data_IF_305758180343
#
_entry.id   IF_305758180343
#
_cell.length_a   1.000
_cell.length_b   1.000
_cell.length_c   1.000
_cell.angle_alpha   90.00
_cell.angle_beta   90.00
_cell.angle_gamma   90.00
#
_symmetry.space_group_name_H-M   'P 1'
#
loop_
_entity.id
_entity.type
_entity.pdbx_description
1 polymer ?
#
# COMPACT_ATOMS: atom_id res chain seq x y z
N UNK A 1 15.49 24.30 -1.84
CA UNK A 1 15.00 23.28 -3.09
C UNK A 1 15.81 22.27 -3.48
N UNK A 2 14.55 21.10 -3.39
CA UNK A 2 15.64 19.72 -3.86
C UNK A 2 15.13 20.16 -5.95
N UNK A 3 16.29 19.66 -6.28
CA UNK A 3 16.65 19.77 -7.79
C UNK A 3 16.90 18.47 -8.71
N UNK A 4 15.91 17.46 -8.19
CA UNK A 4 16.59 15.92 -8.67
C UNK A 4 15.58 15.58 -9.74
N UNK A 5 16.11 14.82 -11.22
CA UNK A 5 15.98 14.14 -12.00
C UNK A 5 15.67 13.08 -11.63
N UNK A 6 14.62 11.94 -11.47
CA UNK A 6 14.97 10.24 -11.04
C UNK A 6 14.70 9.50 -12.27
N UNK A 7 14.62 9.66 -13.31
CA UNK A 7 14.15 9.29 -14.51
C UNK A 7 15.35 7.84 -14.10
N UNK A 8 16.62 7.78 -14.20
CA UNK A 8 17.67 6.69 -13.71
C UNK A 8 17.16 5.66 -12.78
N UNK A 9 16.32 5.72 -11.78
CA UNK A 9 15.84 5.27 -10.68
C UNK A 9 14.78 4.76 -11.38
N UNK A 10 13.73 5.32 -11.98
CA UNK A 10 12.47 4.81 -12.90
C UNK A 10 12.55 3.66 -14.15
N UNK A 11 13.52 3.87 -14.64
CA UNK A 11 13.73 3.01 -15.94
C UNK A 11 14.82 1.86 -15.27
N UNK A 12 15.44 2.12 -14.12
CA UNK A 12 15.78 0.46 -13.34
C UNK A 12 14.50 -0.40 -13.11
N UNK A 13 13.62 0.26 -12.39
CA UNK A 13 12.20 -0.45 -11.98
C UNK A 13 11.86 -0.77 -12.89
N UNK A 14 11.76 0.11 -14.02
CA UNK A 14 10.61 -0.46 -15.24
C UNK A 14 11.38 -2.01 -15.25
N UNK A 15 12.99 -1.89 -15.80
CA UNK A 15 13.81 -3.06 -16.56
C UNK A 15 13.39 -3.91 -15.20
N UNK A 16 13.61 -3.76 -14.01
CA UNK A 16 13.08 -5.28 -13.14
C UNK A 16 11.69 -5.44 -13.42
N UNK A 17 10.70 -5.03 -13.27
CA UNK A 17 9.22 -5.74 -13.85
C UNK A 17 9.87 -6.58 -15.07
N UNK A 18 9.92 -5.74 -15.91
CA UNK A 18 10.49 -6.66 -17.17
C UNK A 18 10.87 -7.75 -16.99
N UNK A 19 12.27 -7.85 -16.01
CA UNK A 19 13.49 -9.28 -16.10
C UNK A 19 12.28 -10.25 -15.46
N UNK A 20 10.66 -9.91 -14.88
CA UNK A 20 10.39 -10.87 -13.77
C UNK A 20 8.95 -11.54 -15.22
N UNK A 21 8.93 -10.91 -16.25
CA UNK A 21 7.63 -10.94 -16.95
C UNK A 21 8.61 -12.22 -17.63
N UNK A 22 7.15 -13.37 -17.50
CA UNK A 22 6.44 -14.63 -17.64
C UNK A 22 5.58 -14.41 -18.86
N UNK A 23 5.22 -13.97 -19.24
CA UNK A 23 4.35 -14.55 -20.44
C UNK A 23 3.03 -12.41 -20.10
N UNK A 24 2.57 -12.31 -21.01
CA UNK A 24 1.24 -11.18 -20.84
C UNK A 24 0.86 -11.84 -19.94
N UNK A 25 0.81 -10.33 -18.99
CA UNK A 25 0.06 -10.41 -17.84
C UNK A 25 0.46 -11.30 -16.65
N UNK A 26 1.53 -12.24 -16.96
CA UNK A 26 1.89 -12.97 -15.62
C UNK A 26 3.17 -12.62 -15.67
N UNK A 27 3.44 -12.62 -14.20
CA UNK A 27 4.85 -12.29 -13.99
C UNK A 27 5.12 -12.73 -12.57
N UNK A 28 6.61 -12.92 -12.09
CA UNK A 28 6.68 -13.87 -10.94
C UNK A 28 7.17 -12.52 -9.83
N UNK A 29 6.71 -12.91 -8.64
CA UNK A 29 7.06 -11.84 -7.80
C UNK A 29 8.83 -12.03 -7.21
N UNK A 30 9.67 -12.70 -7.37
CA UNK A 30 10.66 -12.74 -7.02
C UNK A 30 11.86 -13.17 -8.15
N UNK A 31 12.86 -12.84 -8.46
CA UNK A 31 13.88 -13.15 -9.88
C UNK A 31 15.00 -14.09 -8.87
N UNK A 32 15.12 -14.29 -7.80
CA UNK A 32 16.28 -15.70 -7.14
C UNK A 32 15.41 -15.91 -5.83
N UNK A 33 15.73 -17.35 -5.69
CA UNK A 33 15.28 -18.07 -4.36
C UNK A 33 16.10 -17.43 -3.37
N UNK A 34 15.83 -17.39 -2.03
CA UNK A 34 15.87 -16.89 -1.05
C UNK A 34 16.74 -18.32 -0.08
N UNK A 35 17.82 -18.02 1.10
CA UNK A 35 18.59 -18.99 1.45
C UNK A 35 17.76 -20.33 1.91
N UNK A 36 16.49 -20.00 2.43
CA UNK A 36 15.51 -22.01 2.66
C UNK A 36 15.01 -22.20 1.30
N UNK A 37 15.24 -21.91 -0.14
CA UNK A 37 14.56 -22.41 -1.18
C UNK A 37 13.05 -21.67 -0.92
N UNK A 38 12.41 -21.28 -0.03
CA UNK A 38 11.13 -21.51 0.58
C UNK A 38 10.26 -20.24 -1.17
N UNK A 39 10.66 -19.38 -1.75
CA UNK A 39 10.12 -18.72 -2.44
C UNK A 39 9.40 -19.59 -4.05
N UNK A 40 8.67 -18.86 -4.43
CA UNK A 40 8.00 -19.57 -5.47
C UNK A 40 8.01 -18.49 -6.89
N UNK A 41 9.46 -18.59 -7.78
CA UNK A 41 9.73 -17.92 -9.06
C UNK A 41 9.05 -18.37 -10.18
N UNK A 42 7.52 -18.42 -9.89
CA UNK A 42 6.72 -18.77 -11.02
C UNK A 42 5.46 -17.67 -11.29
N UNK A 43 4.83 -17.49 -11.81
CA UNK A 43 3.18 -16.75 -11.68
C UNK A 43 3.16 -16.75 -10.06
N UNK A 44 2.66 -15.43 -10.06
CA UNK A 44 2.80 -15.15 -8.35
C UNK A 44 1.33 -14.13 -8.73
N UNK A 45 0.17 -13.82 -7.43
CA UNK A 45 -0.56 -13.04 -7.42
C UNK A 45 0.45 -11.80 -7.14
N UNK A 46 1.03 -11.37 -5.93
CA UNK A 46 1.83 -9.70 -6.20
C UNK A 46 2.50 -10.15 -6.78
N UNK A 47 2.88 -10.73 -8.14
CA UNK A 47 4.05 -10.44 -8.99
C UNK A 47 2.66 -9.94 -10.27
N UNK A 48 1.80 -10.30 -10.38
CA UNK A 48 1.18 -9.78 -11.30
C UNK A 48 0.41 -8.52 -10.82
N UNK A 49 -0.30 -8.29 -9.58
CA UNK A 49 -1.15 -7.33 -9.43
C UNK A 49 0.38 -5.92 -9.35
N UNK A 50 1.27 -5.84 -8.50
CA UNK A 50 2.65 -5.19 -8.39
C UNK A 50 2.82 -4.43 -9.90
N UNK A 51 3.14 -5.45 -10.60
CA UNK A 51 3.54 -5.07 -11.97
C UNK A 51 2.42 -4.30 -12.75
N UNK A 52 1.42 -5.04 -12.80
CA UNK A 52 0.09 -4.03 -13.42
C UNK A 52 0.17 -2.15 -12.76
N UNK A 53 0.59 -2.35 -11.36
CA UNK A 53 0.43 -0.87 -10.67
C UNK A 53 1.74 -0.45 -10.96
N UNK A 54 2.87 -0.61 -11.33
CA UNK A 54 3.91 -0.14 -11.09
C UNK A 54 3.91 0.66 -12.72
N UNK A 55 3.60 -0.44 -13.58
CA UNK A 55 3.18 -0.26 -15.14
C UNK A 55 2.18 1.61 -15.42
N UNK A 56 1.61 0.85 -14.02
CA UNK A 56 0.33 2.24 -14.22
C UNK A 56 0.87 3.71 -13.43
N UNK A 57 1.73 3.42 -12.58
CA UNK A 57 2.28 4.72 -11.84
C UNK A 57 3.17 4.90 -13.12
N UNK A 58 3.86 4.67 -13.85
CA UNK A 58 5.06 5.32 -14.80
C UNK A 58 4.49 5.37 -15.87
N UNK A 59 2.89 5.18 -16.29
CA UNK A 59 2.54 5.70 -17.44
C UNK A 59 2.65 4.58 -18.45
N UNK A 60 3.31 3.37 -18.30
CA UNK A 60 3.43 2.30 -18.98
C UNK A 60 2.32 1.22 -19.19
N UNK A 61 0.95 1.69 -18.49
CA UNK A 61 -0.12 0.65 -18.66
C UNK A 61 -0.70 0.66 -20.29
N UNK A 62 -0.90 -1.09 -20.06
CA UNK A 62 -1.10 -1.90 -21.17
C UNK A 62 -2.35 -1.33 -22.01
N UNK A 63 -2.47 -0.59 -23.27
CA UNK A 63 -3.42 -0.08 -24.23
C UNK A 63 -4.35 -0.80 -25.06
N UNK A 64 -3.61 -1.99 -25.55
CA UNK A 64 -3.61 -3.18 -26.29
C UNK A 64 -5.16 -4.10 -25.64
N UNK A 65 -5.88 -4.13 -26.71
CA UNK A 65 -7.34 -4.95 -25.59
C UNK A 65 -6.80 -6.18 -25.31
N UNK A 66 -6.00 -6.82 -26.12
CA UNK A 66 -5.59 -8.36 -25.65
C UNK A 66 -4.63 -8.78 -24.77
N UNK A 67 -3.39 -7.57 -24.63
CA UNK A 67 -2.92 -7.34 -23.81
C UNK A 67 -3.57 -7.18 -22.26
N UNK A 68 -4.68 -6.22 -22.62
CA UNK A 68 -5.65 -5.72 -20.93
C UNK A 68 -5.61 -7.02 -20.91
N UNK A 69 -6.65 -7.79 -21.85
CA UNK A 69 -7.60 -8.89 -21.56
C UNK A 69 -6.29 -10.19 -20.65
N UNK A 70 -5.03 -10.37 -21.33
CA UNK A 70 -4.10 -11.42 -20.48
C UNK A 70 -4.08 -11.33 -19.06
N UNK A 71 -3.96 -9.75 -18.66
CA UNK A 71 -3.71 -9.16 -17.56
C UNK A 71 -5.09 -9.82 -16.54
N UNK A 72 -6.19 -9.77 -16.99
CA UNK A 72 -7.34 -9.87 -16.48
C UNK A 72 -7.32 -11.35 -16.02
N UNK A 73 -7.18 -12.28 -17.12
CA UNK A 73 -7.03 -13.89 -17.12
C UNK A 73 -6.26 -14.13 -16.21
N UNK A 74 -4.94 -13.76 -16.50
CA UNK A 74 -3.69 -14.06 -15.04
C UNK A 74 -4.30 -14.27 -14.05
N UNK A 75 -4.71 -12.62 -13.53
CA UNK A 75 -5.26 -12.35 -12.13
C UNK A 75 -6.46 -13.55 -11.85
N UNK A 76 -7.23 -13.41 -12.48
CA UNK A 76 -8.97 -14.66 -12.33
C UNK A 76 -8.40 -15.13 -12.29
N UNK A 77 -7.34 -16.06 -12.86
CA UNK A 77 -6.60 -17.86 -13.24
C UNK A 77 -6.32 -18.12 -11.33
N UNK A 78 -5.94 -17.08 -10.97
CA UNK A 78 -5.48 -17.96 -8.95
C UNK A 78 -6.28 -16.93 -8.24
N UNK A 79 -7.98 -16.72 -8.66
CA UNK A 79 -8.64 -16.87 -7.61
C UNK A 79 -9.19 -18.13 -7.46
N UNK A 80 -9.29 -18.26 -6.05
CA UNK A 80 -10.43 -19.40 -5.82
C UNK A 80 -11.88 -19.81 -6.15
N UNK A 81 -12.39 -20.86 -6.71
CA UNK A 81 -13.58 -20.74 -7.02
C UNK A 81 -14.72 -21.23 -5.97
N UNK A 82 -14.18 -21.66 -5.14
CA UNK A 82 -15.10 -22.24 -3.77
C UNK A 82 -15.24 -20.97 -2.71
N UNK A 83 -14.07 -19.99 -2.62
CA UNK A 83 -13.96 -19.21 -1.63
C UNK A 83 -14.33 -18.10 -1.93
N UNK A 84 -14.30 -17.71 -3.23
CA UNK A 84 -13.62 -16.48 -4.45
C UNK A 84 -12.31 -15.75 -4.01
N UNK A 85 -11.79 -16.02 -3.12
CA UNK A 85 -10.55 -15.77 -2.44
C UNK A 85 -9.02 -15.77 -3.22
N UNK A 86 -8.17 -14.81 -2.74
CA UNK A 86 -6.63 -15.20 -3.61
C UNK A 86 -6.02 -15.33 -2.07
N UNK A 87 -4.84 -16.71 -2.28
CA UNK A 87 -4.45 -17.43 -1.27
C UNK A 87 -2.85 -17.08 -1.37
N UNK A 88 -2.15 -16.23 -0.78
CA UNK A 88 -0.33 -16.18 -0.97
C UNK A 88 0.04 -16.33 0.11
N UNK A 89 1.61 -17.11 0.23
CA UNK A 89 2.38 -17.95 1.69
C UNK A 89 2.50 -16.75 2.64
N UNK A 90 3.01 -15.58 1.81
CA UNK A 90 3.33 -14.62 2.71
C UNK A 90 2.91 -13.04 3.05
N UNK A 91 1.87 -13.37 3.20
CA UNK A 91 0.34 -12.41 3.51
C UNK A 91 -0.76 -13.03 3.74
N UNK A 92 -1.62 -12.11 4.88
CA UNK A 92 -2.86 -12.86 5.09
C UNK A 92 -3.59 -12.69 3.97
N UNK A 93 -4.89 -13.55 4.15
CA UNK A 93 -5.81 -13.76 2.42
C UNK A 93 -6.38 -12.26 2.32
N UNK A 94 -6.82 -12.30 3.07
CA UNK A 94 -7.65 -10.68 2.96
C UNK A 94 -6.92 -9.17 2.45
N UNK A 95 -5.73 -9.38 2.91
CA UNK A 95 -4.93 -8.75 2.25
C UNK A 95 -4.56 -9.05 0.52
N UNK A 96 -3.97 -10.49 0.39
CA UNK A 96 -4.03 -11.01 -1.19
C UNK A 96 -5.93 -10.93 -1.92
N UNK A 97 -6.24 -10.94 -1.22
CA UNK A 97 -7.98 -10.45 -1.74
C UNK A 97 -7.98 -9.39 -2.39
N UNK A 98 -7.89 -8.33 -1.33
CA UNK A 98 -7.71 -6.73 -1.69
C UNK A 98 -6.95 -6.54 -2.61
N UNK A 99 -5.52 -6.84 -2.91
CA UNK A 99 -4.70 -6.33 -3.39
C UNK A 99 -4.90 -6.90 -5.30
N UNK A 100 -5.54 -8.16 -5.22
CA UNK A 100 -5.57 -8.52 -6.70
C UNK A 100 -6.91 -8.39 -7.11
N UNK A 101 -7.85 -7.94 -6.49
CA UNK A 101 -9.05 -7.31 -6.48
C UNK A 101 -9.09 -6.03 -7.14
N UNK A 102 -7.79 -4.82 -6.36
CA UNK A 102 -7.78 -3.87 -6.73
C UNK A 102 -7.05 -3.64 -7.84
N UNK A 103 -6.01 -4.88 -8.34
CA UNK A 103 -5.55 -4.61 -9.73
C UNK A 103 -6.48 -4.85 -10.81
N UNK A 104 -6.81 -5.94 -10.60
CA UNK A 104 -8.29 -6.09 -11.58
C UNK A 104 -9.03 -4.95 -11.73
N UNK A 105 -9.51 -4.38 -10.83
CA UNK A 105 -10.07 -2.85 -11.15
C UNK A 105 -9.53 -1.68 -12.12
N UNK A 106 -8.36 -1.65 -11.78
CA UNK A 106 -7.16 -1.04 -12.74
C UNK A 106 -7.45 -1.23 -14.39
N UNK A 107 -7.83 -2.61 -14.91
CA UNK A 107 -8.51 -2.86 -15.82
C UNK A 107 -9.79 -2.96 -16.32
N UNK A 108 -10.68 -1.87 -15.84
CA UNK A 108 -12.14 -1.91 -15.92
C UNK A 108 -12.95 -3.48 -15.70
N UNK A 109 -12.13 -4.10 -15.03
CA UNK A 109 -12.70 -5.50 -14.69
C UNK A 109 -12.84 -5.99 -13.29
N UNK A 110 -13.65 -7.44 -12.75
CA UNK A 110 -13.75 -7.85 -11.83
C UNK A 110 -13.19 -9.31 -11.64
N UNK A 111 -13.08 -9.65 -10.10
CA UNK A 111 -13.27 -10.97 -10.00
C UNK A 111 -14.17 -11.96 -9.98
N UNK A 112 -13.53 -13.06 -10.52
CA UNK A 112 -14.50 -13.67 -11.65
C UNK A 112 -15.07 -14.48 -10.83
N UNK A 113 -14.99 -14.99 -9.66
CA UNK A 113 -15.70 -15.77 -8.83
C UNK A 113 -16.79 -15.02 -7.52
N UNK A 114 -17.84 -15.44 -7.17
CA UNK A 114 -18.46 -14.63 -5.59
C UNK A 114 -17.62 -14.92 -4.65
N UNK A 115 -17.20 -14.13 -3.68
CA UNK A 115 -16.34 -13.64 -2.50
C UNK A 115 -17.40 -14.44 -1.30
N UNK A 116 -17.69 -15.92 -1.15
CA UNK A 116 -18.45 -16.26 -0.73
C UNK A 116 -18.41 -15.96 0.75
N UNK A 117 -16.58 -16.15 1.23
CA UNK A 117 -16.20 -16.50 2.38
C UNK A 117 -16.52 -15.06 2.70
N UNK A 118 -16.67 -14.16 2.51
CA UNK A 118 -16.69 -12.66 3.26
C UNK A 118 -18.26 -12.64 3.40
N UNK A 119 -19.38 -13.40 2.73
CA UNK A 119 -20.65 -13.12 3.27
C UNK A 119 -20.75 -12.94 4.98
N UNK A 120 -20.07 -13.67 5.50
CA UNK A 120 -20.13 -13.67 7.55
C UNK A 120 -19.98 -12.49 7.63
N UNK A 121 -19.16 -11.33 7.11
CA UNK A 121 -19.02 -9.83 7.20
C UNK A 121 -19.91 -8.68 7.18
N UNK A 122 -21.31 -9.53 6.19
CA UNK A 122 -21.89 -8.66 5.59
C UNK A 122 -23.14 -7.95 6.89
N UNK A 123 -23.48 -8.70 7.45
CA UNK A 123 -24.92 -8.33 8.73
C UNK A 123 -24.18 -7.43 9.67
N UNK A 124 -25.36 -7.01 9.95
CA UNK A 124 -24.93 -6.17 11.22
C UNK A 124 -23.93 -6.59 12.96
N UNK A 125 -22.87 -6.24 12.63
CA UNK A 125 -22.19 -6.61 13.99
C UNK A 125 -20.75 -7.49 13.34
N UNK A 126 -20.47 -7.76 12.06
CA UNK A 126 -20.44 -8.64 11.24
C UNK A 126 -18.58 -7.75 11.35
N UNK A 127 -18.51 -7.28 10.18
CA UNK A 127 -17.26 -6.00 10.49
C UNK A 127 -16.94 -5.52 11.34
N UNK A 128 -17.75 -5.10 12.42
CA UNK A 128 -17.17 -4.39 13.67
C UNK A 128 -16.75 -5.58 14.14
N UNK A 129 -16.82 -6.44 14.31
CA UNK A 129 -16.81 -7.69 15.03
C UNK A 129 -15.47 -8.49 14.47
N UNK A 130 -15.04 -8.64 13.05
CA UNK A 130 -13.45 -8.68 12.68
C UNK A 130 -12.76 -7.48 12.88
N UNK A 131 -13.07 -6.43 13.20
CA UNK A 131 -11.96 -5.12 13.83
C UNK A 131 -12.02 -5.21 14.97
N UNK A 132 -13.13 -5.55 15.60
CA UNK A 132 -12.91 -5.39 17.25
C UNK A 132 -11.97 -7.09 17.60
N UNK A 133 -11.87 -7.84 17.17
CA UNK A 133 -10.91 -9.12 16.81
C UNK A 133 -9.65 -9.42 16.44
N UNK A 134 -9.10 -7.76 16.17
CA UNK A 134 -7.60 -8.43 15.24
C UNK A 134 -6.80 -7.66 16.18
N UNK A 135 -6.03 -7.87 16.53
CA UNK A 135 -4.73 -8.59 17.23
C UNK A 135 -3.93 -6.93 17.31
N UNK A 136 -4.76 -5.79 18.45
CA UNK A 136 -3.82 -4.79 17.87
C UNK A 136 -2.90 -4.95 19.06
N UNK A 137 -1.81 -5.74 19.52
CA UNK A 137 -0.80 -5.85 19.55
C UNK A 137 0.68 -6.03 18.73
N UNK A 138 -0.38 -6.44 17.15
CA UNK A 138 0.76 -6.32 16.11
C UNK A 138 -0.48 -5.69 14.82
N UNK A 139 -0.40 -4.19 15.22
CA UNK A 139 -1.39 -3.65 13.98
C UNK A 139 -1.35 -3.46 13.15
N UNK A 140 0.58 -3.02 12.71
CA UNK A 140 0.21 -3.43 11.41
C UNK A 140 0.24 -4.26 10.07
N UNK A 141 0.13 -5.94 11.10
CA UNK A 141 0.12 -6.77 10.08
C UNK A 141 -1.92 -7.17 10.14
N UNK A 142 -2.11 -7.11 11.04
CA UNK A 142 -3.67 -7.03 11.32
C UNK A 142 -4.01 -6.47 10.68
N UNK A 143 -4.08 -5.03 10.26
CA UNK A 143 -4.40 -3.79 9.89
C UNK A 143 -4.85 -4.42 8.22
N UNK A 144 -3.77 -5.05 7.41
CA UNK A 144 -4.14 -6.29 6.60
C UNK A 144 -5.43 -6.59 6.17
N UNK A 145 -5.80 -7.09 6.85
CA UNK A 145 -7.12 -7.66 7.62
C UNK A 145 -8.25 -6.21 7.55
N UNK A 146 -7.92 -5.33 8.40
CA UNK A 146 -8.94 -4.33 8.32
C UNK A 146 -9.60 -3.94 7.53
N UNK A 147 -8.85 -3.41 6.61
CA UNK A 147 -8.42 -2.79 5.26
C UNK A 147 -8.85 -3.03 4.52
N UNK A 148 -8.48 -4.61 4.34
CA UNK A 148 -8.68 -5.95 2.77
C UNK A 148 -10.27 -5.70 3.00
N UNK A 149 -10.66 -6.16 4.10
CA UNK A 149 -12.21 -6.67 4.16
C UNK A 149 -12.92 -5.26 3.07
N UNK A 150 -12.47 -4.31 3.62
CA UNK A 150 -13.18 -3.03 3.28
C UNK A 150 -13.27 -3.23 1.39
N UNK A 151 -11.88 -3.22 1.21
CA UNK A 151 -11.71 -3.55 -0.42
C UNK A 151 -12.42 -4.55 -0.88
N UNK A 152 -12.53 -5.73 -0.55
CA UNK A 152 -12.91 -6.69 -1.07
C UNK A 152 -14.24 -6.55 -1.26
N UNK A 153 -14.82 -6.40 -0.21
CA UNK A 153 -16.71 -6.34 0.31
C UNK A 153 -16.74 -5.12 -1.20
N UNK A 154 -16.10 -4.19 -1.27
CA UNK A 154 -16.55 -2.74 -2.21
C UNK A 154 -16.30 -2.83 -3.97
N UNK A 155 -15.34 -3.98 -3.77
CA UNK A 155 -14.97 -4.46 -5.70
C UNK A 155 -15.34 -4.98 -6.16
N UNK A 156 -15.93 -6.60 -4.80
CA UNK A 156 -16.53 -7.22 -4.97
C UNK A 156 -18.08 -6.96 -5.38
N UNK A 157 -18.86 -5.70 -4.99
CA UNK A 157 -20.19 -5.07 -5.28
C UNK A 157 -21.22 -5.83 -3.75
N UNK A 158 -20.84 -6.05 -2.93
CA UNK A 158 -21.09 -7.20 -1.54
C UNK A 158 -21.41 -5.90 -0.91
N UNK A 159 -20.63 -4.59 -0.76
CA UNK A 159 -21.27 -3.55 -0.01
C UNK A 159 -22.31 -2.59 -0.07
N UNK A 160 -23.02 -2.48 1.17
CA UNK A 160 -24.19 -1.56 0.86
C UNK A 160 -23.44 0.01 1.37
N UNK A 161 -24.47 0.98 1.30
CA UNK A 161 -24.70 2.49 1.81
C UNK A 161 -24.33 2.13 3.65
N UNK A 162 -24.93 1.29 3.91
CA UNK A 162 -24.97 0.88 5.14
C UNK A 162 -23.61 0.46 6.37
N UNK A 163 -23.41 -0.84 5.08
CA UNK A 163 -22.17 -1.80 5.25
C UNK A 163 -21.29 -0.47 5.92
N UNK A 164 -20.29 0.18 4.93
CA UNK A 164 -19.70 1.02 4.70
C UNK A 164 -20.16 2.12 5.18
N UNK A 165 -21.14 2.87 6.18
CA UNK A 165 -20.74 3.69 7.21
C UNK A 165 -20.69 2.81 8.56
N UNK A 166 -20.96 1.87 8.57
CA UNK A 166 -20.82 1.20 9.83
C UNK A 166 -19.04 0.88 10.31
N UNK A 167 -18.60 0.52 9.23
CA UNK A 167 -17.08 0.25 8.84
C UNK A 167 -16.14 1.88 9.10
N UNK A 168 -16.83 2.72 8.45
CA UNK A 168 -16.29 4.23 8.68
C UNK A 168 -16.30 4.80 10.12
N UNK A 169 -17.51 4.04 10.60
CA UNK A 169 -18.26 4.60 12.14
C UNK A 169 -17.23 4.11 13.41
N UNK A 170 -16.99 2.64 12.68
CA UNK A 170 -15.70 1.83 13.93
C UNK A 170 -14.52 2.75 14.16
N UNK A 171 -14.38 3.40 12.31
CA UNK A 171 -12.70 3.85 12.46
C UNK A 171 -12.90 5.11 13.47
N UNK A 172 -14.16 6.02 12.83
CA UNK A 172 -14.14 6.78 13.63
C UNK A 172 -14.16 7.11 15.40
N UNK A 173 -15.03 6.21 15.59
CA UNK A 173 -14.87 5.99 16.98
C UNK A 173 -13.72 5.62 17.63
N UNK A 174 -12.90 4.74 17.11
CA UNK A 174 -11.86 3.89 17.56
C UNK A 174 -10.30 4.94 17.34
N UNK A 175 -10.22 6.16 16.29
CA UNK A 175 -9.04 6.46 16.25
C UNK A 175 -8.71 7.54 17.32
N UNK A 176 -7.59 7.30 17.79
CA UNK A 176 -6.64 7.67 18.90
C UNK A 176 -6.69 9.53 18.42
N UNK A 177 -7.20 10.07 19.81
CA UNK A 177 -7.47 11.75 19.82
C UNK A 177 -6.14 11.91 20.16
N UNK A 178 -5.08 11.66 20.68
CA UNK A 178 -3.73 12.22 21.10
C UNK A 178 -2.97 12.20 19.57
N UNK A 179 -3.11 11.11 18.81
CA UNK A 179 -2.36 10.62 17.92
C UNK A 179 -2.66 10.63 16.26
N UNK A 180 -4.19 10.51 16.32
CA UNK A 180 -4.61 10.46 15.35
C UNK A 180 -4.57 8.94 14.51
N UNK A 181 -3.73 7.91 15.10
CA UNK A 181 -3.96 6.66 14.56
C UNK A 181 -4.29 5.64 15.21
N UNK A 182 -4.82 4.22 14.41
CA UNK A 182 -5.17 3.68 15.36
C UNK A 182 -5.03 2.39 16.03
N UNK A 183 -5.06 1.60 16.95
CA UNK A 183 -6.31 2.35 17.78
C UNK A 183 -5.71 2.96 18.72
N UNK A 184 -7.00 3.65 19.27
CA UNK A 184 -7.35 4.07 20.62
C UNK A 184 -7.55 3.34 21.62
N UNK A 185 -6.10 3.73 23.17
CA UNK A 185 -6.10 3.00 24.01
C UNK A 185 -4.71 1.82 23.87
N UNK A 186 -4.84 1.22 22.40
CA UNK A 186 -3.54 0.57 22.04
C UNK A 186 -2.20 1.78 21.43
N UNK A 187 -2.41 2.60 21.10
CA UNK A 187 -1.29 3.29 21.16
C UNK A 187 -0.20 3.66 21.88
N UNK A 188 -0.58 4.11 22.64
CA UNK A 188 0.11 4.51 23.92
C UNK A 188 0.16 3.22 24.94
N UNK A 189 -0.14 1.99 24.79
CA UNK A 189 -0.12 1.21 25.40
C UNK A 189 1.52 1.14 26.45
N UNK A 190 1.52 1.32 27.89
CA UNK A 190 2.96 0.92 27.71
C UNK A 190 3.65 -0.54 27.76
N UNK A 191 2.96 -0.90 27.63
CA UNK A 191 3.41 -2.78 27.56
C UNK A 191 2.98 -3.32 26.01
N UNK A 192 3.15 -1.98 25.23
CA UNK A 192 2.71 -2.20 23.75
C UNK A 192 3.84 -3.07 23.40
N UNK A 193 4.03 -4.31 22.65
CA UNK A 193 5.57 -4.67 22.27
C UNK A 193 5.95 -4.03 20.81
N UNK A 194 5.31 -3.70 19.88
CA UNK A 194 5.38 -2.39 18.98
C UNK A 194 5.51 -0.84 19.18
N UNK A 195 6.22 -0.59 18.67
CA UNK A 195 6.15 1.00 18.90
C UNK A 195 5.06 1.64 17.89
N UNK A 196 4.96 3.31 17.87
CA UNK A 196 4.32 3.93 17.40
C UNK A 196 4.45 4.02 15.71
N UNK A 197 5.52 3.34 15.14
CA UNK A 197 5.80 3.23 14.19
C UNK A 197 4.79 1.86 13.71
N UNK A 198 4.32 1.12 13.97
CA UNK A 198 3.78 -0.23 13.58
C UNK A 198 2.25 0.57 13.55
N UNK A 199 2.01 1.38 14.88
CA UNK A 199 0.11 1.96 14.58
C UNK A 199 0.11 3.08 13.15
N UNK A 200 1.61 3.34 12.66
CA UNK A 200 1.54 4.61 11.94
C UNK A 200 1.12 3.83 10.69
N UNK A 201 2.29 2.54 10.23
CA UNK A 201 1.97 1.66 8.95
C UNK A 201 0.51 0.86 9.52
N UNK A 202 0.31 0.76 10.34
CA UNK A 202 -1.33 0.10 10.49
C UNK A 202 -2.62 1.06 9.98
N UNK A 203 -2.48 2.34 10.13
CA UNK A 203 -3.20 3.67 9.84
C UNK A 203 -2.54 3.73 8.33
N UNK A 204 -1.75 3.44 7.65
CA UNK A 204 -1.61 3.90 6.54
C UNK A 204 -2.32 2.90 5.78
N UNK A 205 -2.90 1.80 6.01
CA UNK A 205 -3.68 0.84 5.42
C UNK A 205 -5.19 1.43 5.54
N UNK A 206 -5.66 2.06 6.71
CA UNK A 206 -6.69 2.42 6.74
C UNK A 206 -7.04 3.84 5.93
N UNK A 207 -6.05 4.85 5.56
CA UNK A 207 -6.28 5.77 4.90
C UNK A 207 -6.33 5.34 3.58
N UNK A 208 -6.06 4.51 3.30
CA UNK A 208 -6.42 4.52 1.32
C UNK A 208 -7.81 3.81 1.34
N UNK A 209 -7.93 3.25 2.56
CA UNK A 209 -9.26 3.22 2.39
C UNK A 209 -10.41 4.87 2.48
N UNK A 210 -10.19 5.31 3.67
CA UNK A 210 -10.49 6.81 3.43
C UNK A 210 -10.52 8.00 2.32
N UNK A 211 -9.29 8.12 1.97
CA UNK A 211 -9.51 8.18 0.70
C UNK A 211 -10.08 7.97 -1.24
N UNK A 212 -10.28 6.45 -0.80
CA UNK A 212 -11.02 6.11 -1.73
C UNK A 212 -12.05 6.37 -1.73
N UNK A 213 -13.25 6.57 -0.38
CA UNK A 213 -14.50 6.53 -0.31
C UNK A 213 -14.62 7.95 0.41
N UNK A 214 -13.86 8.80 0.13
CA UNK A 214 -13.92 10.19 0.13
C UNK A 214 -14.26 10.48 1.73
N UNK A 215 -13.99 9.75 2.47
CA UNK A 215 -14.13 10.09 4.00
C UNK A 215 -12.86 10.69 4.62
N UNK A 216 -13.27 12.00 5.59
CA UNK A 216 -12.56 12.41 6.66
C UNK A 216 -11.66 11.29 7.35
N UNK A 217 -10.68 12.04 8.03
CA UNK A 217 -9.94 11.52 8.88
C UNK A 217 -10.54 12.60 10.03
N UNK A 218 -10.21 11.66 11.52
CA UNK A 218 -10.87 12.38 12.42
C UNK A 218 -10.22 13.54 13.26
N UNK A 219 -8.95 13.18 12.90
CA UNK A 219 -7.81 13.92 13.85
C UNK A 219 -6.76 14.00 12.83
N UNK A 220 -6.59 15.29 11.39
CA UNK A 220 -5.66 14.71 10.99
C UNK A 220 -4.25 15.47 11.26
N UNK A 221 -4.80 16.55 11.77
CA UNK A 221 -3.37 16.98 12.26
C UNK A 221 -2.72 16.34 13.14
N UNK A 222 -3.44 15.22 14.04
CA UNK A 222 -2.55 15.23 14.96
C UNK A 222 -1.61 13.39 14.44
N UNK A 223 -2.30 12.84 12.98
CA UNK A 223 -1.55 12.19 12.07
C UNK A 223 -0.38 12.68 12.29
N UNK A 224 -0.44 13.81 11.39
CA UNK A 224 0.70 14.98 10.99
C UNK A 224 1.62 14.94 11.63
N UNK A 225 1.18 15.46 13.63
CA UNK A 225 2.07 15.17 14.65
C UNK A 225 3.17 14.36 14.90
N UNK A 226 1.84 12.98 14.54
CA UNK A 226 2.68 11.88 15.03
C UNK A 226 3.94 11.66 14.34
N UNK A 227 3.78 11.72 12.92
CA UNK A 227 4.63 11.24 11.71
C UNK A 227 5.56 12.20 11.67
N UNK A 228 5.75 13.68 12.31
CA UNK A 228 6.75 14.42 12.32
C UNK A 228 7.42 13.84 13.78
N UNK A 229 6.68 13.67 14.45
CA UNK A 229 7.35 13.25 16.02
C UNK A 229 8.22 12.17 15.76
N UNK A 230 8.23 11.07 14.81
CA UNK A 230 8.76 9.95 14.69
C UNK A 230 9.85 10.03 13.95
N UNK A 231 9.82 10.96 12.97
CA UNK A 231 10.75 11.20 12.25
C UNK A 231 12.26 12.03 12.89
N UNK A 232 11.62 13.02 13.82
CA UNK A 232 12.71 13.62 14.71
C UNK A 232 13.42 13.12 15.56
N UNK A 233 12.23 12.40 16.71
CA UNK A 233 12.54 12.23 18.21
C UNK A 233 12.57 10.57 18.37
N UNK A 234 12.22 9.61 17.44
CA UNK A 234 12.23 7.97 17.47
C UNK A 234 12.69 7.30 15.86
N UNK A 235 13.57 7.11 15.89
CA UNK A 235 14.22 6.17 15.03
C UNK A 235 13.14 5.61 14.30
N UNK A 236 12.47 5.18 13.87
CA UNK A 236 11.14 4.51 13.30
C UNK A 236 12.18 2.58 13.11
N UNK A 237 13.50 3.42 12.48
CA UNK A 237 14.03 1.65 11.80
C UNK A 237 16.03 2.05 11.45
N UNK A 238 16.32 1.92 11.85
CA UNK A 238 18.41 2.26 11.13
C UNK A 238 18.41 2.33 9.71
N UNK A 239 17.31 1.78 9.19
CA UNK A 239 17.17 1.27 7.99
C UNK A 239 16.25 2.45 7.22
N UNK A 240 15.62 3.00 8.14
CA UNK A 240 14.58 4.25 7.16
C UNK A 240 15.21 4.98 6.18
N UNK A 241 14.33 5.09 4.63
CA UNK A 241 14.94 5.70 3.58
C UNK A 241 16.42 4.75 3.10
N UNK A 242 16.89 3.70 3.79
CA UNK A 242 17.97 2.98 2.92
C UNK A 242 17.38 1.73 2.50
N UNK A 243 15.99 1.59 2.68
CA UNK A 243 15.29 -0.12 2.27
C UNK A 243 14.41 0.50 1.13
N UNK A 244 14.44 -0.62 -0.23
CA UNK A 244 13.17 -0.65 -0.44
C UNK A 244 11.60 -1.14 0.52
N UNK A 245 11.59 -0.54 1.19
CA UNK A 245 10.25 -1.45 2.28
C UNK A 245 9.15 -0.89 2.28
N UNK A 246 8.01 -0.94 3.37
CA UNK A 246 6.78 -0.17 3.42
C UNK A 246 6.84 0.31 4.15
N UNK A 247 7.65 0.69 5.29
CA UNK A 247 7.80 2.01 6.19
C UNK A 247 8.13 3.21 5.33
N UNK A 248 8.60 3.76 4.51
CA UNK A 248 8.98 4.73 3.57
C UNK A 248 7.64 4.90 3.07
N UNK A 249 6.55 4.47 2.19
CA UNK A 249 5.65 4.38 1.72
C UNK A 249 4.64 4.98 3.13
N UNK A 250 4.48 3.90 3.85
CA UNK A 250 3.93 4.47 4.86
C UNK A 250 3.84 5.75 5.66
N UNK A 251 4.69 6.10 5.85
CA UNK A 251 4.90 7.43 6.70
C UNK A 251 4.50 8.60 5.49
N UNK A 252 5.23 8.27 4.03
CA UNK A 252 5.27 9.67 3.31
C UNK A 252 3.70 9.37 2.86
N UNK A 253 2.78 8.34 2.86
CA UNK A 253 1.70 8.57 2.40
C UNK A 253 0.56 9.30 3.61
N UNK A 254 1.11 8.71 4.62
CA UNK A 254 0.02 9.32 5.77
C UNK A 254 0.04 10.61 6.27
N UNK A 255 1.57 11.17 6.39
CA UNK A 255 2.00 12.65 5.76
C UNK A 255 1.25 13.41 4.85
N UNK A 256 1.33 12.96 4.15
CA UNK A 256 0.90 13.72 2.60
C UNK A 256 -0.12 13.79 2.65
N UNK A 257 -1.36 12.57 2.72
CA UNK A 257 -2.71 12.37 2.69
C UNK A 257 -4.05 13.10 3.87
N UNK A 258 -3.31 13.13 5.42
CA UNK A 258 -3.41 13.94 6.13
C UNK A 258 -3.18 15.29 5.95
N UNK A 259 -2.09 16.11 5.30
CA UNK A 259 -1.63 17.51 4.75
C UNK A 259 -2.61 17.54 3.49
N UNK A 260 -3.72 16.36 2.96
CA UNK A 260 -4.74 17.39 2.15
C UNK A 260 -6.37 17.65 3.04
N UNK A 261 -5.97 17.03 3.98
CA UNK A 261 -7.06 17.75 4.83
C UNK A 261 -7.21 18.89 5.72
N UNK A 262 -6.02 19.20 6.17
CA UNK A 262 -5.42 20.19 7.38
C UNK A 262 -4.28 21.12 6.44
N UNK A 263 -4.11 22.49 6.56
CA UNK A 263 -2.87 23.57 6.35
C UNK A 263 -1.44 23.29 7.35
N UNK A 264 -2.43 22.41 8.63
CA UNK A 264 -1.47 22.39 9.29
C UNK A 264 0.04 21.89 9.67
N UNK A 265 1.20 22.62 10.22
CA UNK A 265 2.28 22.13 10.00
C UNK A 265 3.08 21.97 8.42
N UNK A 266 2.26 22.70 7.09
CA UNK A 266 2.84 22.63 5.99
C UNK A 266 4.09 22.69 5.62
N UNK A 267 4.85 23.85 5.63
CA UNK A 267 5.89 24.00 5.54
C UNK A 267 7.20 22.91 5.74
N UNK A 268 6.70 22.56 7.25
CA UNK A 268 7.74 21.46 8.29
C UNK A 268 7.31 20.43 7.04
N UNK A 269 6.50 19.74 6.90
CA UNK A 269 6.14 18.73 6.22
C UNK A 269 6.95 18.62 5.00
N UNK A 270 7.03 19.22 4.08
CA UNK A 270 7.92 19.73 2.95
C UNK A 270 9.64 19.72 2.88
N UNK A 271 9.55 20.30 4.15
CA UNK A 271 11.26 20.22 5.07
C UNK A 271 11.52 18.94 5.14
N UNK A 272 10.94 18.28 5.80
CA UNK A 272 11.09 16.59 6.01
C UNK A 272 11.10 16.01 4.98
N UNK A 273 10.25 15.64 4.20
CA UNK A 273 10.26 15.06 3.07
C UNK A 273 10.99 15.58 1.94
N UNK A 274 11.70 16.42 1.95
CA UNK A 274 13.11 16.86 1.22
C UNK A 274 14.28 16.29 1.56
N UNK A 275 14.68 16.39 3.29
CA UNK A 275 15.10 15.76 3.89
C UNK A 275 15.17 14.16 3.68
N UNK A 276 13.99 13.92 3.44
CA UNK A 276 13.72 11.98 3.51
C UNK A 276 14.31 11.65 1.71
N UNK A 277 13.80 12.39 1.06
CA UNK A 277 13.89 12.50 -0.55
C UNK A 277 15.78 12.48 -0.64
N UNK A 278 16.27 13.57 0.08
CA UNK A 278 17.77 13.34 -0.74
C UNK A 278 18.38 11.86 0.25
N UNK A 279 17.91 11.66 1.03
CA UNK A 279 18.61 10.60 1.69
C UNK A 279 17.86 9.20 0.68
N UNK A 280 16.89 8.64 0.42
CA UNK A 280 16.07 7.90 0.03
C UNK A 280 16.75 7.57 -1.87
N UNK A 281 16.62 8.97 -2.48
CA UNK A 281 17.41 8.71 -3.82
C UNK A 281 18.74 8.32 -3.38
N UNK A 282 19.59 8.91 -2.51
CA UNK A 282 20.81 8.52 -2.71
C UNK A 282 21.35 6.61 -2.70
N UNK A 283 20.26 6.14 -1.56
CA UNK A 283 20.29 5.08 -0.98
C UNK A 283 19.91 4.37 -2.57
N UNK A 284 18.67 4.80 -3.06
CA UNK A 284 18.25 3.82 -3.95
C UNK A 284 19.19 3.56 -5.40
N UNK A 285 20.28 4.81 -5.43
CA UNK A 285 21.02 4.66 -6.27
C UNK A 285 22.38 4.26 -6.24
N UNK A 286 22.62 3.94 -5.26
CA UNK A 286 24.00 3.21 -4.35
C UNK A 286 24.07 1.69 -4.13
N UNK A 287 22.66 1.52 -4.25
CA UNK A 287 22.26 0.12 -3.38
C UNK A 287 22.65 -0.83 -4.71
N UNK A 288 23.07 -2.62 -4.78
CA UNK A 288 23.40 -3.34 -5.30
C UNK A 288 21.73 -3.66 -5.63
N UNK A 289 21.42 -3.81 -7.08
CA UNK A 289 20.07 -4.12 -7.68
C UNK A 289 19.89 -5.48 -7.86
N UNK A 290 21.43 -6.23 -8.08
CA UNK A 290 21.30 -7.54 -8.03
C UNK A 290 21.64 -8.33 -6.90
N UNK A 291 21.92 -8.01 -5.99
CA UNK A 291 22.10 -8.91 -4.95
C UNK A 291 21.04 -8.12 -3.43
N UNK A 292 20.45 -6.94 -3.65
CA UNK A 292 19.36 -6.31 -2.57
C UNK A 292 18.51 -7.14 -2.14
N UNK A 293 17.97 -7.86 -1.41
CA UNK A 293 17.09 -8.70 -1.39
C UNK A 293 15.50 -8.11 -1.53
N UNK A 294 15.41 -6.80 -0.68
CA UNK A 294 13.95 -5.94 -0.95
C UNK A 294 13.98 -5.71 -2.21
N UNK A 295 14.76 -5.47 -3.26
CA UNK A 295 14.74 -4.89 -4.49
C UNK A 295 14.54 -6.14 -5.38
N UNK A 296 14.81 -7.30 -4.53
CA UNK A 296 14.16 -8.54 -5.42
C UNK A 296 12.90 -9.18 -5.31
N UNK A 297 12.03 -8.21 -4.58
CA UNK A 297 10.45 -8.18 -4.42
C UNK A 297 10.12 -7.48 -5.20
N UNK A 298 9.31 -7.63 -6.22
CA UNK A 298 8.36 -6.81 -7.08
C UNK A 298 7.44 -6.08 -5.99
N UNK A 299 7.02 -6.25 -4.54
CA UNK A 299 5.87 -5.69 -3.74
C UNK A 299 6.65 -5.22 -3.12
N UNK A 300 7.81 -5.07 -2.34
CA UNK A 300 8.81 -4.18 -2.28
C UNK A 300 9.36 -2.70 -3.14
N UNK A 301 9.45 -3.07 -4.43
CA UNK A 301 9.26 -2.28 -5.68
C UNK A 301 8.08 -1.50 -5.76
N UNK A 302 7.04 -1.85 -5.80
CA UNK A 302 5.44 -1.20 -5.54
C UNK A 302 5.91 -0.17 -4.14
N UNK A 303 5.84 -0.65 -3.23
CA UNK A 303 5.87 0.15 -2.35
C UNK A 303 7.11 1.53 -2.92
N UNK A 304 8.02 1.39 -2.81
CA UNK A 304 9.23 2.02 -3.31
C UNK A 304 8.58 3.51 -4.35
N UNK A 305 7.94 2.55 -5.74
CA UNK A 305 7.48 3.67 -6.72
C UNK A 305 6.07 4.34 -6.46
N UNK A 306 5.06 3.85 -5.35
CA UNK A 306 4.58 4.20 -4.71
C UNK A 306 4.86 6.20 -3.88
N UNK A 307 5.83 5.61 -3.14
CA UNK A 307 6.70 6.57 -2.54
C UNK A 307 7.17 7.39 -3.14
N UNK A 308 7.79 7.23 -4.33
CA UNK A 308 8.00 7.98 -5.39
C UNK A 308 7.29 9.08 -5.75
N UNK A 309 6.16 8.51 -6.53
CA UNK A 309 4.95 9.07 -6.58
C UNK A 309 4.32 10.29 -6.14
N UNK A 310 4.35 9.77 -4.83
CA UNK A 310 4.25 10.94 -3.54
C UNK A 310 4.83 11.65 -2.90
N UNK A 311 6.08 11.62 -3.57
CA UNK A 311 6.83 12.57 -2.70
C UNK A 311 7.27 13.63 -4.38
N UNK A 312 7.27 13.36 -5.55
CA UNK A 312 7.09 13.91 -6.55
C UNK A 312 5.70 14.46 -6.82
N UNK A 313 4.71 14.18 -6.43
CA UNK A 313 2.63 15.18 -6.54
C UNK A 313 3.32 16.28 -5.18
N UNK A 314 3.94 15.86 -4.01
CA UNK A 314 4.05 16.80 -2.85
C UNK A 314 5.10 17.93 -2.97
N UNK A 315 6.11 17.35 -3.33
CA UNK A 315 7.41 18.21 -4.00
C UNK A 315 7.23 18.86 -5.43
N UNK A 316 6.34 19.43 -5.78
CA UNK A 316 5.81 19.65 -7.20
C UNK A 316 7.35 20.47 -7.67
N UNK A 317 7.89 20.02 -8.87
CA UNK A 317 8.89 21.35 -9.24
C UNK A 317 10.15 20.74 -8.58
N UNK A 318 10.57 20.58 -7.78
CA UNK A 318 11.52 19.90 -7.42
C UNK A 318 12.35 18.64 -7.87
N UNK A 319 11.43 17.13 -8.19
CA UNK A 319 11.79 16.55 -8.52
C UNK A 319 11.06 16.14 -9.82
N UNK A 320 11.58 16.23 -10.91
CA UNK A 320 11.29 15.92 -12.05
C UNK A 320 11.58 14.50 -13.01
N UNK A 321 10.77 14.05 -14.02
CA UNK A 321 11.00 12.74 -14.54
C UNK A 321 10.35 12.93 -15.89
N UNK A 322 10.88 12.31 -17.37
CA UNK A 322 10.08 12.40 -18.28
C UNK A 322 8.77 12.75 -18.70
N UNK A 323 8.18 11.87 -17.32
CA UNK A 323 6.66 11.90 -17.36
C UNK A 323 6.09 11.96 -15.90
N UNK A 324 5.01 12.83 -15.65
CA UNK A 324 4.86 12.84 -13.54
C UNK A 324 4.06 11.14 -13.39
N UNK A 325 4.48 10.48 -12.05
CA UNK A 325 4.07 9.55 -11.94
C UNK A 325 2.82 9.65 -11.77
N UNK A 326 1.85 8.86 -11.81
CA UNK A 326 0.13 8.51 -11.74
C UNK A 326 0.30 7.88 -10.16
N UNK A 327 -0.73 8.83 -9.25
CA UNK A 327 -0.94 8.11 -8.01
C UNK A 327 -1.78 7.04 -8.46
N UNK A 328 -1.23 6.00 -8.48
CA UNK A 328 -2.07 4.73 -8.56
C UNK A 328 -2.96 4.42 -7.01
N UNK A 329 -2.61 4.63 -5.88
CA UNK A 329 -3.40 4.88 -4.41
C UNK A 329 -4.43 5.48 -4.14
N UNK A 330 -4.80 6.51 -5.66
CA UNK A 330 -5.87 7.37 -5.70
C UNK A 330 -6.83 6.79 -7.01
N UNK A 331 -6.13 6.00 -7.89
CA UNK A 331 -7.02 5.13 -8.71
C UNK A 331 -7.76 4.05 -7.93
N UNK A 332 -7.38 3.02 -7.04
CA UNK A 332 -7.71 2.39 -6.65
C UNK A 332 -7.51 2.13 -4.96
N UNK A 333 -7.59 1.31 -4.08
CA UNK A 333 -8.27 1.35 -2.53
C UNK A 333 -7.18 0.51 -2.05
N UNK A 334 -5.49 -0.08 -2.45
CA UNK A 334 -5.23 -1.32 -1.62
C UNK A 334 -3.62 -1.15 -2.24
N UNK A 335 -2.70 -1.61 -1.24
CA UNK A 335 -1.23 -1.51 -1.90
C UNK A 335 -0.94 -3.01 -1.50
#
# INVERSE_FOLDING_TARGET
MLNENIQDILDRIYQKVQDRKLADGQYARWLWQNEDGTRELGINPYGCADAANIRYTLGKFPTDPTERQAWVDALQSMQDPETGLYVEKTHLTLHTTAHCSAAIELFDATPKYPMKALEQYLPEGGVEGLLDGLDWDRPWSESHQGAGIHVSVNLSGMATPEWNKRYFQWLWDNADPETGLWRAGWVNKPDAPKGIHEHMASTFHYLFNHEYAHMPLRYPEKVIDSCLYMYDETPMNPHFGKVAGFLEIDWVYCLTRASRQTPHRFWEIREHLRDFAVKYFAWIRSADWEKNETLNDMHCLFGMICCLAELQQTLRGEIASDKPLKLVLDRRPFI
#
